data_IF_899811419388
#
_entry.id   IF_899811419388
#
_cell.length_a   1.000
_cell.length_b   1.000
_cell.length_c   1.000
_cell.angle_alpha   90.00
_cell.angle_beta   90.00
_cell.angle_gamma   90.00
#
_symmetry.space_group_name_H-M   'P 1'
#
loop_
_entity.id
_entity.type
_entity.pdbx_description
1 polymer ?
#
# COMPACT_ATOMS: atom_id res chain seq x y z
N UNK A 1 6.44 -50.87 10.86
CA UNK A 1 5.93 -50.57 12.05
C UNK A 1 5.04 -49.35 12.23
N UNK A 2 4.01 -48.92 12.08
CA UNK A 2 2.98 -49.60 12.81
C UNK A 2 1.58 -49.76 11.68
N UNK A 3 1.01 -50.26 11.09
CA UNK A 3 -0.58 -50.73 11.56
C UNK A 3 -1.64 -49.70 11.28
N UNK A 4 -2.57 -49.41 10.46
CA UNK A 4 -3.24 -49.09 10.65
C UNK A 4 -4.47 -50.04 10.05
N UNK A 5 -5.59 -50.59 11.13
CA UNK A 5 -6.17 -51.53 10.89
C UNK A 5 -7.84 -50.48 11.04
N UNK A 6 -8.46 -50.61 9.91
CA UNK A 6 -10.11 -50.70 10.24
C UNK A 6 -10.52 -51.14 8.56
N UNK A 7 -10.95 -52.88 9.13
CA UNK A 7 -11.61 -53.35 8.46
C UNK A 7 -12.84 -53.69 9.00
N UNK A 8 -13.98 -53.19 8.98
CA UNK A 8 -15.28 -53.56 9.06
C UNK A 8 -16.23 -53.14 7.86
N UNK A 9 -16.76 -54.97 7.36
CA UNK A 9 -18.16 -55.45 7.21
C UNK A 9 -19.02 -54.78 6.30
N UNK A 10 -18.88 -54.62 4.98
CA UNK A 10 -20.70 -54.50 3.81
C UNK A 10 -20.40 -55.87 4.22
N UNK A 11 -21.17 -56.81 4.86
CA UNK A 11 -22.04 -57.74 5.21
C UNK A 11 -23.03 -57.35 3.82
N UNK A 12 -22.86 -57.88 2.57
CA UNK A 12 -24.59 -58.52 2.04
C UNK A 12 -25.72 -59.06 2.67
N UNK A 13 -26.78 -58.61 2.57
CA UNK A 13 -27.87 -59.39 2.21
C UNK A 13 -29.02 -58.36 1.48
N UNK A 14 -29.41 -58.78 0.20
CA UNK A 14 -30.50 -57.97 -0.20
C UNK A 14 -31.73 -58.41 -0.39
N UNK A 15 -32.74 -57.64 0.10
CA UNK A 15 -34.43 -57.92 -0.01
C UNK A 15 -34.60 -56.66 -0.38
N UNK A 16 -34.80 -56.80 -1.81
CA UNK A 16 -35.42 -54.89 -2.31
C UNK A 16 -34.92 -55.09 -3.89
N UNK A 17 -35.30 -56.18 -5.03
CA UNK A 17 -35.04 -56.07 -6.35
C UNK A 17 -36.17 -54.85 -7.18
N UNK A 18 -36.02 -53.33 -7.21
CA UNK A 18 -36.11 -52.75 -7.96
C UNK A 18 -35.06 -50.98 -7.96
N UNK A 19 -33.89 -51.72 -7.04
CA UNK A 19 -33.25 -50.24 -6.82
C UNK A 19 -31.58 -49.80 -7.34
N UNK A 20 -30.86 -51.66 -8.19
CA UNK A 20 -29.96 -51.77 -8.12
C UNK A 20 -29.24 -50.79 -9.12
N UNK A 21 -29.91 -50.64 -10.04
CA UNK A 21 -29.42 -50.18 -11.09
C UNK A 21 -29.49 -48.38 -10.93
N UNK A 22 -30.41 -47.99 -10.88
CA UNK A 22 -30.59 -46.51 -9.73
C UNK A 22 -29.28 -46.28 -9.06
N UNK A 23 -28.93 -47.47 -7.79
CA UNK A 23 -28.02 -47.07 -7.33
C UNK A 23 -26.67 -47.22 -8.08
N UNK A 24 -26.20 -48.07 -8.80
CA UNK A 24 -24.99 -48.11 -9.67
C UNK A 24 -24.87 -47.00 -10.52
N UNK A 25 -26.17 -46.44 -11.35
CA UNK A 25 -25.99 -45.24 -12.10
C UNK A 25 -25.66 -43.88 -11.31
N UNK A 26 -25.87 -43.82 -9.78
CA UNK A 26 -25.91 -42.73 -9.43
C UNK A 26 -24.25 -42.44 -8.45
N UNK A 27 -23.94 -44.13 -8.59
CA UNK A 27 -22.42 -44.65 -7.87
C UNK A 27 -21.44 -43.91 -9.11
N UNK A 28 -21.72 -44.27 -10.57
CA UNK A 28 -20.87 -44.41 -11.42
C UNK A 28 -20.85 -42.36 -11.43
N UNK A 29 -22.14 -41.87 -11.53
CA UNK A 29 -22.26 -40.30 -11.62
C UNK A 29 -21.29 -39.71 -10.39
N UNK A 30 -21.27 -40.37 -9.23
CA UNK A 30 -20.34 -39.56 -8.06
C UNK A 30 -19.06 -39.89 -8.38
N UNK A 31 -19.12 -41.08 -9.02
CA UNK A 31 -17.38 -41.29 -9.05
C UNK A 31 -16.75 -40.89 -10.61
N UNK A 32 -17.78 -40.29 -11.33
CA UNK A 32 -17.10 -38.86 -12.22
C UNK A 32 -16.99 -37.88 -11.93
N UNK A 33 -17.93 -37.05 -10.84
CA UNK A 33 -17.72 -35.68 -10.31
C UNK A 33 -16.58 -35.95 -9.37
N UNK A 34 -16.40 -37.13 -8.68
CA UNK A 34 -15.05 -37.09 -7.94
C UNK A 34 -13.82 -36.99 -8.53
N UNK A 35 -13.76 -37.80 -9.66
CA UNK A 35 -12.68 -37.62 -10.65
C UNK A 35 -12.39 -35.77 -11.53
N UNK A 36 -13.47 -35.59 -11.43
CA UNK A 36 -13.69 -34.33 -11.97
C UNK A 36 -12.90 -33.63 -10.98
N UNK A 37 -13.93 -33.17 -9.70
CA UNK A 37 -13.30 -32.67 -8.42
C UNK A 37 -11.93 -32.66 -8.19
N UNK A 38 -11.21 -33.84 -8.13
CA UNK A 38 -9.11 -34.34 -8.22
C UNK A 38 -8.83 -33.57 -9.59
N UNK A 39 -9.57 -33.80 -10.54
CA UNK A 39 -8.48 -32.99 -12.10
C UNK A 39 -8.39 -31.75 -11.41
N UNK A 40 -10.20 -30.78 -11.56
CA UNK A 40 -9.33 -29.51 -11.42
C UNK A 40 -8.96 -29.05 -9.59
N UNK A 41 -8.80 -30.01 -8.85
CA UNK A 41 -7.98 -30.21 -7.53
C UNK A 41 -6.60 -29.70 -7.81
N UNK A 42 -5.89 -30.83 -9.10
CA UNK A 42 -4.61 -30.89 -9.24
C UNK A 42 -4.02 -29.91 -10.18
N UNK A 43 -5.25 -29.25 -11.16
CA UNK A 43 -4.81 -27.99 -12.08
C UNK A 43 -4.71 -26.66 -11.38
N UNK A 44 -5.39 -26.64 -9.77
CA UNK A 44 -5.14 -25.38 -8.62
C UNK A 44 -4.06 -25.66 -8.28
N UNK A 45 -4.00 -26.94 -7.76
CA UNK A 45 -2.69 -27.30 -7.03
C UNK A 45 -1.23 -27.08 -7.80
N UNK A 46 -1.58 -27.52 -9.47
CA UNK A 46 -0.44 -26.94 -10.04
C UNK A 46 -0.54 -25.27 -10.04
N UNK A 47 -1.04 -24.89 -10.28
CA UNK A 47 -1.59 -23.24 -10.52
C UNK A 47 -1.02 -22.26 -9.37
N UNK A 48 -1.47 -23.14 -7.98
CA UNK A 48 -1.06 -22.60 -6.50
C UNK A 48 0.82 -22.70 -6.57
N UNK A 49 1.08 -23.96 -6.99
CA UNK A 49 2.65 -23.93 -6.68
C UNK A 49 3.52 -23.24 -7.51
N UNK A 50 2.74 -23.39 -9.03
CA UNK A 50 3.22 -21.88 -9.85
C UNK A 50 3.31 -20.50 -9.54
N UNK A 51 2.76 -19.98 -8.96
CA UNK A 51 2.17 -19.08 -8.58
C UNK A 51 2.56 -18.27 -6.75
N UNK A 52 3.15 -19.93 -6.27
CA UNK A 52 3.62 -20.12 -4.91
C UNK A 52 5.28 -20.02 -5.06
N UNK A 53 6.00 -20.42 -6.33
CA UNK A 53 6.95 -19.92 -6.70
C UNK A 53 7.72 -18.89 -6.70
N UNK A 54 8.54 -18.07 -5.83
CA UNK A 54 8.74 -16.69 -6.36
C UNK A 54 9.30 -16.68 -7.79
N UNK A 55 8.95 -15.45 -7.84
CA UNK A 55 9.06 -14.71 -9.35
C UNK A 55 10.65 -15.28 -9.29
N UNK A 56 11.32 -15.56 -10.94
CA UNK A 56 12.73 -16.08 -10.99
C UNK A 56 13.62 -14.43 -10.84
N UNK A 57 12.84 -13.45 -10.44
CA UNK A 57 13.52 -12.05 -10.19
C UNK A 57 13.75 -12.18 -8.31
N UNK A 58 13.39 -12.82 -7.81
CA UNK A 58 13.55 -12.76 -6.13
C UNK A 58 15.05 -13.50 -5.95
N UNK A 59 15.96 -14.25 -7.27
CA UNK A 59 17.11 -15.03 -6.94
C UNK A 59 18.46 -13.79 -6.77
N UNK A 60 18.55 -12.63 -6.78
CA UNK A 60 19.36 -11.47 -6.20
C UNK A 60 18.59 -10.46 -5.25
N UNK A 61 19.09 -11.30 -3.62
CA UNK A 61 18.44 -10.71 -2.91
C UNK A 61 19.80 -9.22 -2.89
N UNK A 62 20.00 -8.64 -4.24
CA UNK A 62 20.41 -7.46 -4.10
C UNK A 62 19.57 -5.86 -3.80
N UNK A 63 19.63 -5.83 -2.06
CA UNK A 63 19.61 -4.65 -1.15
C UNK A 63 19.60 -3.43 -2.56
N UNK A 64 19.06 -2.73 -2.62
CA UNK A 64 19.27 -1.25 -3.45
C UNK A 64 20.23 -0.79 -2.43
N UNK A 65 21.11 -0.46 -2.66
CA UNK A 65 22.74 0.36 -1.64
C UNK A 65 22.87 1.42 -2.46
N UNK A 66 21.97 2.58 -1.38
CA UNK A 66 22.29 4.22 -1.64
C UNK A 66 24.09 4.62 -1.31
N UNK A 67 25.13 5.04 -1.84
CA UNK A 67 25.74 5.64 -1.17
C UNK A 67 25.62 6.19 -0.09
N UNK A 68 26.38 6.74 1.01
CA UNK A 68 26.38 7.07 2.50
C UNK A 68 26.09 8.35 2.25
N UNK A 69 26.75 9.01 1.28
CA UNK A 69 26.79 10.64 0.93
C UNK A 69 25.59 10.80 0.52
N UNK A 70 25.10 9.96 -0.34
CA UNK A 70 23.87 10.70 -1.05
C UNK A 70 22.58 10.15 -0.29
N UNK A 71 22.89 9.52 0.52
CA UNK A 71 21.66 9.29 1.39
C UNK A 71 20.86 10.76 1.79
N UNK A 72 20.04 10.89 1.85
CA UNK A 72 19.23 12.36 2.47
C UNK A 72 19.15 11.70 4.60
N UNK A 73 19.78 12.86 4.71
CA UNK A 73 19.76 13.20 6.07
C UNK A 73 18.50 13.28 6.81
N UNK A 74 17.33 12.25 6.94
CA UNK A 74 15.92 12.38 7.36
C UNK A 74 15.57 13.23 8.71
N UNK A 75 16.33 13.45 9.53
CA UNK A 75 16.01 14.64 10.19
C UNK A 75 16.71 15.81 10.28
N UNK A 76 16.99 16.07 8.99
CA UNK A 76 16.90 17.78 8.61
C UNK A 76 16.43 18.17 6.99
N UNK A 77 16.67 16.81 6.02
CA UNK A 77 15.80 16.64 4.73
C UNK A 77 14.47 16.32 5.34
N UNK A 78 13.56 16.82 5.99
CA UNK A 78 12.16 16.26 6.89
C UNK A 78 11.05 15.96 5.61
N UNK A 79 11.62 17.08 4.11
CA UNK A 79 10.50 16.60 3.47
C UNK A 79 11.52 15.44 2.21
N UNK A 80 12.36 14.97 2.26
CA UNK A 80 13.12 14.04 0.84
C UNK A 80 12.45 13.13 1.59
N UNK A 81 11.92 12.79 -0.12
CA UNK A 81 11.43 11.00 -0.12
C UNK A 81 11.98 10.16 -0.69
N UNK A 82 12.23 9.08 0.06
CA UNK A 82 13.46 7.82 -0.35
C UNK A 82 13.14 7.80 -1.82
N UNK A 83 12.12 7.63 -2.33
CA UNK A 83 11.88 6.96 -3.96
C UNK A 83 12.71 8.06 -4.64
N UNK A 84 13.18 9.46 -4.33
CA UNK A 84 14.10 10.14 -5.18
C UNK A 84 15.35 9.82 -5.53
N UNK A 85 15.74 8.71 -4.58
CA UNK A 85 17.49 8.56 -4.39
C UNK A 85 17.78 6.99 -4.80
N UNK A 86 16.19 6.04 -5.29
CA UNK A 86 16.28 4.73 -5.19
C UNK A 86 15.89 4.27 -6.55
N UNK A 87 14.75 5.15 -7.27
CA UNK A 87 14.09 5.11 -8.19
C UNK A 87 15.29 5.35 -10.11
N UNK A 88 15.49 4.46 -10.83
CA UNK A 88 15.99 4.60 -12.29
C UNK A 88 15.41 5.22 -12.77
N UNK A 89 15.42 6.71 -13.31
CA UNK A 89 15.03 7.72 -14.07
C UNK A 89 15.85 7.75 -15.25
N UNK A 90 16.36 6.65 -15.58
CA UNK A 90 17.32 6.79 -17.00
C UNK A 90 16.48 6.58 -18.10
N UNK A 91 15.09 5.96 -18.33
CA UNK A 91 14.65 6.30 -18.96
C UNK A 91 13.69 7.56 -19.68
N UNK A 92 13.33 8.16 -18.30
CA UNK A 92 12.88 9.79 -18.44
C UNK A 92 13.58 10.60 -18.79
N UNK A 93 15.26 10.52 -18.57
CA UNK A 93 16.35 11.06 -19.13
C UNK A 93 16.35 11.33 -20.04
N UNK A 94 16.76 9.65 -21.02
CA UNK A 94 16.33 9.62 -22.71
C UNK A 94 14.96 10.32 -23.01
N UNK A 95 14.43 10.21 -22.83
CA UNK A 95 13.21 11.00 -23.27
C UNK A 95 13.25 12.41 -23.23
N UNK A 96 14.11 13.09 -22.10
CA UNK A 96 14.49 14.46 -22.20
C UNK A 96 13.63 14.62 -20.84
N UNK A 97 12.96 13.70 -20.21
CA UNK A 97 12.10 14.26 -19.31
C UNK A 97 13.06 14.70 -17.65
N UNK A 98 12.80 15.64 -17.10
CA UNK A 98 13.36 16.10 -15.71
C UNK A 98 12.30 15.94 -14.48
N UNK A 99 12.72 15.44 -13.31
CA UNK A 99 11.86 15.21 -12.73
C UNK A 99 12.30 16.66 -11.85
N UNK A 100 10.93 16.92 -11.17
CA UNK A 100 10.99 18.38 -10.25
C UNK A 100 9.83 18.39 -9.26
N UNK A 101 9.79 19.09 -8.83
CA UNK A 101 8.57 19.86 -7.33
C UNK A 101 8.34 20.89 -7.83
N UNK A 102 6.73 20.99 -7.47
CA UNK A 102 5.90 22.26 -7.39
C UNK A 102 6.55 22.97 -6.20
N UNK A 103 6.29 24.45 -6.20
CA UNK A 103 5.90 25.35 -4.89
C UNK A 103 4.77 24.60 -4.20
N UNK A 104 5.10 25.29 -2.59
CA UNK A 104 4.61 24.99 -1.53
C UNK A 104 3.11 26.01 -2.06
N UNK A 105 1.87 25.07 -2.27
CA UNK A 105 0.60 26.35 -2.21
C UNK A 105 -0.08 25.75 -1.12
N UNK A 106 -1.36 26.46 -0.56
CA UNK A 106 -2.03 26.41 0.27
C UNK A 106 -2.50 25.03 0.02
N UNK A 107 -3.01 24.33 0.51
CA UNK A 107 -4.34 22.80 0.82
C UNK A 107 -5.58 23.34 0.27
N UNK A 108 -6.61 23.34 -0.72
CA UNK A 108 -7.62 23.32 -1.08
C UNK A 108 -8.56 22.44 -1.02
N UNK A 109 -8.46 21.47 -0.18
CA UNK A 109 -9.21 20.42 0.58
C UNK A 109 -10.28 20.71 1.67
N UNK A 110 -10.77 20.14 1.99
CA UNK A 110 -11.83 20.26 3.59
C UNK A 110 -11.21 19.16 4.15
N UNK A 111 -11.14 19.91 6.11
CA UNK A 111 -10.62 18.95 6.85
C UNK A 111 -11.61 19.15 7.99
N UNK A 112 -11.99 18.44 8.88
CA UNK A 112 -12.44 18.56 10.05
C UNK A 112 -12.20 19.87 11.02
N UNK A 113 -12.68 20.83 11.24
CA UNK A 113 -12.88 21.58 12.00
C UNK A 113 -12.17 21.51 13.17
N UNK A 114 -12.92 20.44 14.20
CA UNK A 114 -12.48 19.98 15.28
C UNK A 114 -10.44 20.50 14.91
N UNK A 115 -10.34 19.51 13.99
CA UNK A 115 -8.42 19.53 13.80
C UNK A 115 -7.74 20.63 13.79
N UNK A 116 -8.62 21.39 13.68
CA UNK A 116 -8.01 23.44 13.56
C UNK A 116 -7.91 24.15 14.65
N UNK A 117 -9.22 23.64 15.88
CA UNK A 117 -9.24 24.30 17.35
C UNK A 117 -8.36 23.70 18.27
N UNK A 118 -8.33 24.92 18.39
CA UNK A 118 -7.38 25.52 20.12
C UNK A 118 -8.09 24.64 21.05
N UNK A 119 -9.12 24.33 20.82
CA UNK A 119 -9.55 23.08 22.16
C UNK A 119 -9.79 21.50 22.15
N UNK A 120 -9.49 21.46 21.44
CA UNK A 120 -9.07 19.30 21.05
C UNK A 120 -8.11 18.81 22.09
N UNK A 121 -8.11 17.56 22.37
CA UNK A 121 -7.48 17.10 23.25
C UNK A 121 -6.29 16.42 22.79
N UNK A 122 -5.81 17.09 21.61
CA UNK A 122 -4.45 16.57 20.96
C UNK A 122 -3.24 16.42 21.67
N UNK A 123 -2.55 15.59 22.34
CA UNK A 123 -1.61 15.67 23.74
C UNK A 123 -0.07 15.77 22.54
N UNK A 124 -0.46 15.04 21.03
CA UNK A 124 0.93 15.53 20.83
C UNK A 124 0.58 15.42 19.36
N UNK A 125 1.69 16.32 18.34
CA UNK A 125 1.65 16.47 17.11
C UNK A 125 1.43 15.25 16.15
N UNK A 126 2.27 14.02 16.60
CA UNK A 126 1.83 12.94 15.76
C UNK A 126 0.57 12.37 15.72
N UNK A 127 -0.24 12.53 16.89
CA UNK A 127 -1.58 12.06 16.86
C UNK A 127 -2.21 12.93 16.08
N UNK A 128 -2.32 14.07 16.31
CA UNK A 128 -3.09 15.15 15.67
C UNK A 128 -3.02 14.98 13.78
N UNK A 129 -1.79 14.87 13.90
CA UNK A 129 -1.16 14.09 12.27
C UNK A 129 -1.88 12.74 11.50
N UNK A 130 -1.73 11.99 12.24
CA UNK A 130 -2.42 11.21 11.96
C UNK A 130 -3.94 10.95 11.87
N UNK A 131 -4.94 12.20 13.14
CA UNK A 131 -6.28 11.79 12.63
C UNK A 131 -6.51 12.58 11.61
N UNK A 132 -5.86 13.73 10.84
CA UNK A 132 -5.63 14.51 9.80
C UNK A 132 -5.55 13.56 8.69
N UNK A 133 -4.43 13.04 8.50
CA UNK A 133 -4.40 11.92 7.61
C UNK A 133 -5.69 10.95 7.07
N UNK A 134 -6.32 10.63 8.12
CA UNK A 134 -7.69 9.65 8.11
C UNK A 134 -9.06 10.14 7.79
N UNK A 135 -8.98 11.85 8.57
CA UNK A 135 -10.17 12.47 7.93
C UNK A 135 -10.10 13.00 6.60
N UNK A 136 -8.87 13.24 5.89
CA UNK A 136 -8.74 13.70 4.33
C UNK A 136 -8.62 12.63 3.44
N UNK A 137 -9.07 11.33 4.11
CA UNK A 137 -9.06 10.24 3.43
C UNK A 137 -7.82 9.73 2.91
N UNK A 138 -6.23 10.39 2.50
CA UNK A 138 -5.30 9.99 1.93
C UNK A 138 -4.80 8.50 2.11
N UNK A 139 -4.79 8.22 2.76
CA UNK A 139 -4.71 6.56 2.82
C UNK A 139 -5.62 5.39 2.35
N UNK A 140 -6.84 5.89 1.44
CA UNK A 140 -7.96 5.27 0.84
C UNK A 140 -7.21 4.75 -0.80
N UNK A 141 -6.22 5.93 -1.33
CA UNK A 141 -5.41 4.99 -2.42
C UNK A 141 -4.33 3.88 -2.49
N UNK A 142 -3.70 4.13 -1.31
CA UNK A 142 -3.03 2.80 -0.30
C UNK A 142 -2.92 1.36 -1.66
N UNK A 143 -2.42 1.34 -2.32
CA UNK A 143 -1.98 0.03 -2.24
C UNK A 143 -2.96 -0.19 -4.22
N UNK A 144 -3.60 0.79 -4.40
CA UNK A 144 -3.73 1.38 -5.83
C UNK A 144 -2.97 1.78 -6.96
N UNK A 145 -3.34 3.59 -6.55
CA UNK A 145 -2.96 5.05 -6.95
C UNK A 145 -1.62 5.19 -6.26
N UNK A 146 -1.47 4.92 -4.87
CA UNK A 146 -1.00 5.27 -4.03
C UNK A 146 0.31 4.22 -3.64
N UNK A 147 1.23 3.97 -3.58
CA UNK A 147 2.25 2.61 -3.27
C UNK A 147 2.59 3.17 -1.70
N UNK A 148 3.39 4.35 -1.52
CA UNK A 148 3.66 4.50 -0.31
C UNK A 148 3.54 5.94 0.11
N UNK A 149 3.09 5.79 1.64
CA UNK A 149 2.94 7.68 2.39
C UNK A 149 4.14 7.11 3.56
N UNK A 150 5.03 8.33 3.46
CA UNK A 150 5.89 8.78 4.75
C UNK A 150 5.14 9.74 5.39
N UNK A 151 5.45 9.44 7.01
CA UNK A 151 5.06 10.43 7.63
C UNK A 151 6.26 10.62 8.65
N UNK A 152 6.34 12.71 8.71
CA UNK A 152 7.81 12.73 9.82
C UNK A 152 6.91 14.00 10.04
N UNK A 153 7.66 14.29 11.47
CA UNK A 153 7.39 15.01 12.34
C UNK A 153 8.98 16.27 12.64
N UNK A 154 8.69 17.72 12.33
CA UNK A 154 9.94 18.40 12.93
C UNK A 154 9.43 18.98 14.03
N UNK A 155 9.92 19.10 15.25
CA UNK A 155 9.64 19.40 15.67
C UNK A 155 10.50 20.72 16.72
N UNK A 156 10.35 22.22 16.00
CA UNK A 156 11.04 23.21 16.12
C UNK A 156 11.32 23.75 17.23
N UNK A 157 10.40 23.48 18.24
CA UNK A 157 10.11 23.86 19.71
C UNK A 157 9.15 23.18 20.15
N UNK A 158 8.93 23.38 21.57
CA UNK A 158 7.62 22.32 22.43
C UNK A 158 6.28 23.08 21.69
N UNK A 159 5.88 24.11 21.46
CA UNK A 159 4.81 24.89 20.82
C UNK A 159 4.76 24.75 19.54
N UNK A 160 5.57 24.52 18.57
CA UNK A 160 5.40 24.30 17.48
C UNK A 160 5.79 23.35 17.03
N UNK A 161 5.25 22.73 15.48
CA UNK A 161 5.65 21.28 15.27
C UNK A 161 5.29 21.68 13.18
N UNK A 162 5.83 21.02 12.52
CA UNK A 162 5.80 20.94 10.93
C UNK A 162 5.45 18.69 10.90
N UNK A 163 4.15 18.72 10.62
CA UNK A 163 4.06 17.59 9.99
C UNK A 163 4.13 17.37 8.62
N UNK A 164 4.80 16.55 8.14
CA UNK A 164 5.24 16.18 7.13
C UNK A 164 4.50 14.60 6.39
N UNK A 165 4.00 14.88 5.34
CA UNK A 165 3.07 13.30 4.99
C UNK A 165 3.32 13.35 3.53
N UNK A 166 4.35 12.36 3.09
CA UNK A 166 5.01 12.55 1.68
C UNK A 166 4.12 11.27 1.02
N UNK A 167 3.46 11.37 0.00
CA UNK A 167 2.71 10.22 -0.60
C UNK A 167 3.76 10.04 -1.96
N UNK A 168 3.58 8.91 -2.31
CA UNK A 168 4.24 8.19 -3.61
C UNK A 168 3.55 7.26 -4.40
N UNK A 169 3.42 7.15 -5.89
CA UNK A 169 2.59 6.87 -6.50
C UNK A 169 2.13 7.47 -7.59
N UNK A 170 1.94 6.78 -8.72
CA UNK A 170 1.85 7.22 -10.28
C UNK A 170 0.54 7.15 -10.73
N UNK A 171 -0.13 8.55 -9.87
CA UNK A 171 -1.50 8.84 -10.34
C UNK A 171 -1.80 9.11 -11.73
N UNK A 172 -0.67 9.67 -12.11
CA UNK A 172 -0.86 10.35 -13.63
C UNK A 172 0.94 9.80 -14.17
N UNK A 173 1.13 9.83 -15.82
CA UNK A 173 2.54 9.91 -15.92
C UNK A 173 3.48 11.36 -15.78
N UNK A 174 2.37 12.50 -15.63
CA UNK A 174 2.97 13.38 -14.85
C UNK A 174 3.46 13.68 -13.52
N UNK A 175 2.51 13.25 -13.03
CA UNK A 175 2.88 13.60 -11.09
C UNK A 175 2.94 11.80 -10.54
N UNK A 176 4.60 12.16 -10.01
CA UNK A 176 4.53 10.39 -9.19
C UNK A 176 4.56 11.09 -7.75
N UNK A 177 3.66 11.79 -7.19
CA UNK A 177 3.51 11.79 -5.74
C UNK A 177 2.88 13.20 -5.39
N UNK A 178 2.29 13.16 -4.12
CA UNK A 178 2.20 14.81 -3.41
C UNK A 178 2.66 14.57 -1.65
N UNK A 179 3.24 15.62 -1.60
CA UNK A 179 3.53 16.04 -0.11
C UNK A 179 2.63 17.28 0.64
N UNK A 180 1.88 16.98 1.44
CA UNK A 180 1.71 18.00 2.50
C UNK A 180 2.04 17.90 3.42
N UNK A 181 2.67 19.11 4.13
CA UNK A 181 2.97 20.03 5.27
C UNK A 181 2.21 20.58 5.95
N UNK A 182 1.76 20.10 7.49
CA UNK A 182 1.25 20.51 8.21
C UNK A 182 1.57 21.95 9.41
N UNK A 183 1.58 23.26 9.42
CA UNK A 183 2.31 23.88 10.42
C UNK A 183 1.15 23.45 11.96
N UNK A 184 1.58 23.01 12.78
CA UNK A 184 0.90 22.62 13.83
C UNK A 184 1.84 23.39 15.27
N UNK A 185 0.21 24.37 15.92
CA UNK A 185 0.51 25.09 17.12
C UNK A 185 0.17 24.11 18.04
N UNK A 186 0.50 24.92 19.55
CA UNK A 186 0.38 24.06 20.65
C UNK A 186 -0.18 25.69 21.68
N UNK A 187 -1.29 25.43 22.17
CA UNK A 187 -2.11 25.95 22.94
C UNK A 187 -2.90 25.09 24.17
N UNK A 188 -3.27 25.89 25.23
CA UNK A 188 -4.01 25.53 26.35
C UNK A 188 -3.51 23.77 26.60
N UNK A 189 -1.80 23.43 26.36
CA UNK A 189 -1.45 21.77 26.53
C UNK A 189 -1.85 21.01 25.12
N UNK A 190 -2.36 21.86 24.61
CA UNK A 190 -3.32 20.80 23.01
C UNK A 190 -2.58 21.43 21.71
N UNK A 191 -2.72 19.94 20.72
CA UNK A 191 -2.12 20.54 19.43
C UNK A 191 -3.53 20.76 18.47
N UNK A 192 -3.21 21.64 17.83
CA UNK A 192 -4.20 21.92 16.51
C UNK A 192 -3.32 22.25 15.23
N UNK A 193 -3.85 21.86 14.02
CA UNK A 193 -3.57 22.39 12.55
C UNK A 193 -3.93 24.09 12.25
N UNK A 194 -2.52 25.17 12.26
CA UNK A 194 -2.83 25.80 11.90
C UNK A 194 -3.09 26.21 10.31
N UNK A 195 -2.36 25.66 9.23
CA UNK A 195 -1.82 25.42 8.32
C UNK A 195 -1.60 23.93 7.83
N UNK A 196 -2.42 24.18 6.50
CA UNK A 196 -2.26 22.81 5.33
C UNK A 196 -1.32 23.42 4.12
N UNK A 197 -0.12 22.84 3.78
CA UNK A 197 0.12 23.00 2.14
C UNK A 197 0.48 22.16 1.72
N UNK A 198 0.08 21.85 0.43
CA UNK A 198 0.87 21.06 -0.92
C UNK A 198 1.67 21.21 -1.55
N UNK A 199 2.54 20.01 -2.07
CA UNK A 199 3.17 20.05 -2.91
C UNK A 199 2.96 19.28 -4.19
N UNK A 200 3.76 18.87 -5.44
CA UNK A 200 3.88 17.70 -6.18
C UNK A 200 5.00 17.59 -6.70
N UNK A 201 4.86 15.97 -6.64
CA UNK A 201 6.64 15.58 -7.09
C UNK A 201 5.66 14.83 -8.79
N UNK A 202 6.77 15.54 -9.85
CA UNK A 202 6.44 15.48 -11.20
C UNK A 202 7.42 15.03 -11.70
N UNK A 203 7.16 13.80 -12.72
CA UNK A 203 7.89 12.91 -13.37
C UNK A 203 8.32 13.12 -14.28
N UNK A 204 7.74 14.03 -15.39
CA UNK A 204 8.26 14.71 -16.70
C UNK A 204 8.80 16.16 -16.38
N UNK A 205 8.69 17.00 -15.27
CA UNK A 205 8.87 18.13 -15.77
C UNK A 205 8.15 19.30 -15.05
N UNK A 206 8.39 20.43 -14.50
CA UNK A 206 7.71 21.35 -13.75
C UNK A 206 7.63 22.84 -14.86
N UNK A 207 6.27 23.31 -14.72
CA UNK A 207 6.24 24.79 -15.20
C UNK A 207 7.04 25.70 -15.34
N UNK A 208 7.64 26.51 -16.42
CA UNK A 208 8.78 27.49 -15.58
C UNK A 208 8.34 27.87 -14.20
N UNK A 209 6.84 28.53 -13.63
CA UNK A 209 6.87 28.86 -12.61
C UNK A 209 6.69 28.34 -11.35
N UNK A 210 6.53 26.85 -11.36
CA UNK A 210 7.20 25.53 -10.64
C UNK A 210 5.32 25.47 -10.01
N UNK A 211 4.46 26.15 -10.66
CA UNK A 211 3.62 25.52 -10.03
C UNK A 211 2.44 24.08 -10.53
N UNK A 212 2.66 23.96 -11.65
CA UNK A 212 2.21 22.78 -12.59
C UNK A 212 3.37 21.84 -12.41
N UNK A 213 3.36 20.34 -12.50
CA UNK A 213 3.51 19.32 -13.15
C UNK A 213 3.36 19.71 -14.60
N UNK A 214 4.17 18.88 -15.60
CA UNK A 214 3.91 18.96 -16.89
C UNK A 214 4.08 17.55 -17.87
#
# INVERSE_FOLDING_TARGET
MKRVIILFLVGVLFSGCSNTDVHQEKVTELENEIAEVYAQLEEKEMEIETLSQPPAESATGEFITIPKDQVPLLWRDVDAQLWDYVIDDSLAKENGWEKGVTNWREWDGEYEQALGNTNQTWDAPGLLMNAWILDVGLSSGLGMDVWEINTRIDLSDENNAEGYIMSYGMRDDSVGGSDIKLTMLKENGFWYVEKAEVRYRCSRGVSEDKDVCL
#
